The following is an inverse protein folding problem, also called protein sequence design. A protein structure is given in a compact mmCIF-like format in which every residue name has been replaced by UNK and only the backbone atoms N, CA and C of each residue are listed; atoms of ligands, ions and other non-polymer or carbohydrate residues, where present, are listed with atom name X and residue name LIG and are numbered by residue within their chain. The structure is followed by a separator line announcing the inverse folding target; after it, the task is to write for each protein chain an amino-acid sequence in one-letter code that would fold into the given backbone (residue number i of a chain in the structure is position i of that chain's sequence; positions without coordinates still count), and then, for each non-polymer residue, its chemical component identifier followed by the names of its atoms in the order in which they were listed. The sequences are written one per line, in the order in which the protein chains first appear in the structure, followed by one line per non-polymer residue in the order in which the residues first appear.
data_IF_566114531158
#
_entry.id   IF_566114531158
#
_cell.length_a   1.000
_cell.length_b   1.000
_cell.length_c   1.000
_cell.angle_alpha   90.00
_cell.angle_beta   90.00
_cell.angle_gamma   90.00
#
_symmetry.space_group_name_H-M   'P 1'
#
loop_
_entity.id
_entity.type
_entity.pdbx_description
1 polymer ?
#
# COMPACT_ATOMS: atom_id res chain seq x y z
N UNK A 1 13.68 12.92 -24.76
CA UNK A 1 14.89 13.42 -24.04
C UNK A 1 15.86 12.29 -23.75
N UNK A 2 16.77 12.92 -23.64
CA UNK A 2 18.13 12.05 -22.85
C UNK A 2 18.02 12.14 -21.79
N UNK A 3 17.88 10.70 -21.10
CA UNK A 3 18.15 11.07 -19.16
C UNK A 3 19.93 11.31 -19.51
N UNK A 4 19.75 12.44 -18.28
CA UNK A 4 21.19 11.93 -17.34
C UNK A 4 21.83 10.70 -17.15
N UNK A 5 23.23 10.69 -17.68
CA UNK A 5 24.44 9.54 -17.40
C UNK A 5 24.46 8.58 -16.38
N UNK A 6 24.08 9.58 -14.77
CA UNK A 6 24.20 9.17 -13.89
C UNK A 6 22.80 9.20 -12.56
N UNK A 7 22.57 8.32 -12.56
CA UNK A 7 21.02 7.58 -11.50
C UNK A 7 21.36 7.06 -10.28
N UNK A 8 20.73 7.33 -9.13
CA UNK A 8 20.78 6.46 -7.42
C UNK A 8 19.46 6.58 -7.55
N UNK A 9 19.03 5.08 -6.86
CA UNK A 9 17.21 5.27 -6.25
C UNK A 9 17.86 4.85 -4.75
N UNK A 10 16.91 6.21 -4.58
CA UNK A 10 16.73 5.45 -2.69
C UNK A 10 15.07 4.93 -2.77
N UNK A 11 15.64 4.30 -1.54
CA UNK A 11 14.35 3.20 -0.99
C UNK A 11 13.99 3.97 0.62
N UNK A 12 12.83 4.64 0.90
CA UNK A 12 12.78 5.24 2.43
C UNK A 12 11.54 4.31 3.14
N UNK A 13 11.66 3.53 4.12
CA UNK A 13 10.80 2.86 4.96
C UNK A 13 10.45 3.72 5.88
N UNK A 14 9.29 3.89 6.04
CA UNK A 14 8.33 4.83 6.95
C UNK A 14 7.60 3.78 7.84
N UNK A 15 7.73 3.72 9.41
CA UNK A 15 6.85 2.26 10.12
C UNK A 15 5.88 3.38 11.12
N UNK A 16 5.83 4.99 11.13
CA UNK A 16 5.02 5.38 11.50
C UNK A 16 3.68 5.86 10.92
N UNK A 17 2.84 6.87 11.38
CA UNK A 17 1.68 7.11 10.32
C UNK A 17 2.23 7.93 9.06
N UNK A 18 1.31 7.59 8.09
CA UNK A 18 1.48 8.76 6.95
C UNK A 18 1.69 9.85 7.32
N UNK A 19 1.07 10.40 7.86
CA UNK A 19 0.86 12.04 8.09
C UNK A 19 2.21 12.41 8.81
N UNK A 20 2.53 11.65 9.64
CA UNK A 20 4.06 11.79 10.22
C UNK A 20 4.88 12.36 9.46
N UNK A 21 4.76 11.10 8.05
CA UNK A 21 5.94 11.01 7.07
C UNK A 21 5.62 12.35 5.74
N UNK A 22 4.68 13.18 5.71
CA UNK A 22 4.44 14.07 4.39
C UNK A 22 5.07 15.09 4.66
N UNK A 23 5.67 15.40 6.20
CA UNK A 23 6.86 16.53 6.02
C UNK A 23 7.99 16.09 5.46
N UNK A 24 8.31 14.53 5.28
CA UNK A 24 9.63 14.54 4.75
C UNK A 24 9.35 14.69 3.12
N UNK A 25 8.06 14.02 2.58
CA UNK A 25 8.05 14.18 1.14
C UNK A 25 8.34 15.87 0.28
N UNK A 26 7.45 16.63 1.14
CA UNK A 26 7.75 18.36 0.76
C UNK A 26 8.74 18.81 1.19
N UNK A 27 9.59 17.91 2.02
CA UNK A 27 11.13 18.76 2.38
C UNK A 27 12.05 18.17 1.44
N UNK A 28 11.83 16.97 0.88
CA UNK A 28 12.55 16.62 -0.83
C UNK A 28 11.99 17.05 -1.66
N UNK A 29 10.63 16.88 -2.35
CA UNK A 29 10.44 17.86 -2.99
C UNK A 29 10.81 18.99 -3.09
N UNK A 30 10.85 19.91 -2.17
CA UNK A 30 11.59 21.16 -2.26
C UNK A 30 13.06 21.04 -2.22
N UNK A 31 13.77 20.35 -1.97
CA UNK A 31 15.16 20.26 -2.22
C UNK A 31 15.12 20.56 -3.89
N UNK A 32 14.99 19.67 -4.52
CA UNK A 32 14.77 19.52 -5.96
C UNK A 32 14.06 20.79 -6.78
N UNK A 33 13.18 21.37 -6.16
CA UNK A 33 12.47 22.80 -6.64
C UNK A 33 13.47 23.96 -7.23
N UNK A 34 13.29 24.72 -8.42
CA UNK A 34 13.92 26.25 -8.37
C UNK A 34 14.14 26.79 -7.07
N UNK A 35 15.25 26.36 -7.06
CA UNK A 35 15.98 27.38 -5.78
C UNK A 35 16.31 26.32 -4.32
N UNK A 36 15.78 25.41 -4.83
CA UNK A 36 16.86 23.90 -4.10
C UNK A 36 17.90 23.86 -4.15
N UNK A 37 18.60 23.16 -3.00
CA UNK A 37 20.33 22.88 -3.25
C UNK A 37 20.30 22.02 -4.11
N UNK A 38 19.32 21.25 -4.17
CA UNK A 38 19.55 19.99 -5.21
C UNK A 38 19.66 20.33 -6.69
N UNK A 39 18.67 20.85 -6.71
CA UNK A 39 18.86 21.53 -8.94
C UNK A 39 19.77 22.95 -8.50
N UNK A 40 19.62 23.22 -7.68
CA UNK A 40 21.32 24.32 -8.19
C UNK A 40 22.56 23.74 -7.66
N UNK A 41 23.07 22.32 -7.61
CA UNK A 41 24.09 21.51 -7.70
C UNK A 41 23.72 20.80 -9.26
N UNK A 42 23.10 20.98 -10.40
CA UNK A 42 22.78 20.24 -11.32
C UNK A 42 21.90 18.66 -11.30
N UNK A 43 21.40 18.42 -9.91
CA UNK A 43 20.95 17.12 -9.50
C UNK A 43 19.08 17.55 -9.92
N UNK A 44 18.62 16.23 -10.52
CA UNK A 44 16.60 16.63 -10.10
C UNK A 44 16.34 15.07 -9.78
N UNK A 45 15.41 14.97 -9.06
CA UNK A 45 14.37 14.11 -8.72
C UNK A 45 13.23 13.54 -10.26
N UNK A 46 14.09 12.56 -10.68
CA UNK A 46 13.38 11.98 -11.94
C UNK A 46 11.88 11.12 -11.71
N UNK A 47 11.66 11.28 -10.49
CA UNK A 47 10.12 10.17 -10.38
C UNK A 47 10.96 10.16 -8.55
N UNK A 48 9.27 10.57 -7.36
CA UNK A 48 9.06 9.70 -6.72
C UNK A 48 7.75 9.15 -6.36
N UNK A 49 7.95 7.72 -6.00
CA UNK A 49 6.80 6.58 -5.72
C UNK A 49 6.49 6.72 -4.32
N UNK A 50 5.23 6.64 -4.10
CA UNK A 50 4.39 6.44 -2.35
C UNK A 50 3.79 5.03 -2.88
N UNK A 51 4.66 4.15 -1.98
CA UNK A 51 3.89 2.38 -1.69
C UNK A 51 2.93 2.87 -0.22
N UNK A 52 1.88 2.61 -0.57
CA UNK A 52 1.06 2.67 0.76
C UNK A 52 1.41 1.15 1.97
N UNK A 53 0.52 1.22 2.87
CA UNK A 53 0.69 -0.01 3.77
C UNK A 53 -0.08 -0.84 3.07
N UNK A 54 -0.77 -1.36 2.22
CA UNK A 54 -1.77 -1.84 1.48
C UNK A 54 -0.89 -2.51 0.74
N UNK A 55 -0.58 -2.04 -0.13
CA UNK A 55 0.34 -2.48 -1.01
C UNK A 55 1.50 -3.20 -0.91
N UNK A 56 2.27 -2.29 0.09
CA UNK A 56 3.15 -3.10 1.08
C UNK A 56 3.15 -4.35 0.92
N UNK A 57 1.86 -4.29 1.90
CA UNK A 57 1.32 -6.01 2.22
C UNK A 57 0.75 -7.38 1.54
N UNK A 58 0.71 -6.58 0.09
CA UNK A 58 -0.44 -6.95 -1.30
C UNK A 58 0.71 -7.42 -1.83
N UNK A 59 2.15 -6.98 -2.09
CA UNK A 59 2.99 -7.59 -2.87
C UNK A 59 4.17 -8.11 -2.19
N UNK A 60 4.21 -8.88 -1.07
CA UNK A 60 4.87 -9.11 -0.06
C UNK A 60 5.95 -8.37 -0.21
N UNK A 61 6.26 -7.29 -0.28
CA UNK A 61 7.66 -6.08 0.24
C UNK A 61 8.17 -6.96 0.98
N UNK A 62 9.74 -7.18 0.43
CA UNK A 62 10.72 -7.25 0.98
C UNK A 62 11.27 -6.02 1.87
N UNK A 63 10.87 -5.92 3.24
CA UNK A 63 11.41 -5.26 4.39
C UNK A 63 12.97 -5.25 4.10
N UNK A 64 13.62 -4.01 3.88
CA UNK A 64 15.52 -3.65 3.82
C UNK A 64 15.95 -3.15 5.45
N UNK A 65 14.86 -2.72 5.79
CA UNK A 65 15.18 -2.16 7.64
C UNK A 65 15.15 -3.71 8.68
N UNK A 66 15.96 -3.87 9.57
CA UNK A 66 16.60 -5.21 10.28
C UNK A 66 15.95 -4.83 11.28
N UNK A 67 15.17 -3.88 11.79
CA UNK A 67 14.77 -3.18 13.40
C UNK A 67 13.62 -3.18 13.69
N UNK A 68 13.31 -2.96 12.53
CA UNK A 68 11.26 -2.58 12.66
C UNK A 68 10.59 -3.72 12.06
N UNK A 69 8.89 -3.90 11.78
CA UNK A 69 8.48 -4.90 11.42
C UNK A 69 8.40 -4.27 9.80
N UNK A 70 7.24 -4.60 9.47
CA UNK A 70 6.58 -4.48 7.99
C UNK A 70 6.87 -2.17 7.63
N UNK A 71 7.38 -1.91 6.97
CA UNK A 71 7.02 -0.27 6.82
C UNK A 71 5.59 -0.11 6.70
N UNK A 72 4.33 1.15 6.85
CA UNK A 72 3.21 1.69 6.78
C UNK A 72 2.95 2.25 5.27
N UNK A 73 4.80 3.18 5.06
CA UNK A 73 4.95 3.60 3.42
C UNK A 73 6.30 3.54 3.45
N UNK A 74 6.25 3.31 2.06
CA UNK A 74 7.71 3.20 1.29
C UNK A 74 7.60 4.53 0.38
N UNK A 75 8.88 5.22 0.20
CA UNK A 75 8.76 6.22 -1.16
C UNK A 75 10.12 5.33 -1.90
N UNK A 76 10.00 5.50 -3.02
CA UNK A 76 10.88 4.78 -4.13
C UNK A 76 11.60 6.28 -5.03
N UNK A 77 12.54 6.51 -5.47
CA UNK A 77 13.19 7.64 -6.07
C UNK A 77 14.08 7.66 -7.10
N UNK A 78 14.46 8.04 -8.19
CA UNK A 78 15.48 8.09 -8.48
C UNK A 78 15.81 10.08 -8.83
N UNK A 79 17.19 9.87 -8.34
CA UNK A 79 17.77 10.86 -8.28
C UNK A 79 19.09 10.63 -9.36
N UNK A 80 18.65 11.92 -10.24
CA UNK A 80 19.33 12.11 -11.70
C UNK A 80 20.06 13.11 -11.54
N UNK A 81 21.55 13.03 -12.42
CA UNK A 81 22.47 14.19 -13.15
C UNK A 81 23.60 13.57 -13.82
N UNK A 82 24.33 15.10 -13.87
CA UNK A 82 25.51 14.63 -14.70
C UNK A 82 26.94 14.00 -14.37
N UNK A 83 26.64 14.47 -12.94
CA UNK A 83 28.08 14.58 -11.80
C UNK A 83 28.07 13.61 -10.76
N UNK A 84 28.58 12.15 -10.78
CA UNK A 84 28.05 11.07 -9.62
C UNK A 84 28.23 12.01 -8.03
N UNK A 85 29.23 12.45 -8.21
CA UNK A 85 29.31 13.14 -6.82
C UNK A 85 28.12 13.58 -6.15
N UNK A 86 27.90 14.64 -6.67
CA UNK A 86 26.56 15.50 -6.91
C UNK A 86 25.24 14.69 -6.44
N UNK A 87 25.36 13.76 -7.14
CA UNK A 87 23.91 12.66 -7.21
C UNK A 87 23.94 12.00 -6.14
N UNK A 88 25.56 11.34 -5.26
CA UNK A 88 25.51 10.88 -4.69
C UNK A 88 25.33 11.51 -3.01
N UNK A 89 25.99 12.82 -3.37
CA UNK A 89 25.67 13.47 -2.63
C UNK A 89 23.97 13.85 -1.98
N UNK A 90 23.40 14.39 -2.91
CA UNK A 90 22.06 14.48 -2.81
C UNK A 90 20.93 13.42 -2.34
N UNK A 91 21.37 12.14 -2.44
CA UNK A 91 20.93 10.49 -2.42
C UNK A 91 21.14 10.72 -0.67
N UNK A 92 22.25 11.13 -0.62
CA UNK A 92 22.54 10.67 1.10
C UNK A 92 21.68 11.79 1.91
N UNK A 93 21.65 13.33 1.37
CA UNK A 93 20.92 14.18 2.13
C UNK A 93 18.84 13.50 2.28
N UNK A 94 18.68 13.40 1.31
CA UNK A 94 17.75 12.77 1.19
C UNK A 94 17.02 12.06 2.13
N UNK A 95 18.02 10.67 2.08
CA UNK A 95 17.89 9.84 3.02
C UNK A 95 18.53 10.71 5.01
N UNK A 96 18.91 11.35 4.74
CA UNK A 96 18.86 12.19 6.25
C UNK A 96 18.10 12.90 6.30
N UNK A 97 17.32 13.39 5.39
CA UNK A 97 16.16 14.20 5.43
C UNK A 97 14.91 13.32 6.03
N UNK A 98 14.58 11.89 5.38
CA UNK A 98 13.92 10.59 5.84
C UNK A 98 14.44 10.30 7.25
N UNK A 99 15.42 10.26 7.73
CA UNK A 99 15.79 9.59 8.60
C UNK A 99 15.49 10.76 9.69
N UNK A 100 15.75 11.67 9.84
CA UNK A 100 15.40 12.66 10.77
C UNK A 100 14.12 12.56 11.28
N UNK A 101 12.59 11.72 10.88
CA UNK A 101 11.53 11.69 10.99
C UNK A 101 11.18 10.44 11.08
N UNK A 102 12.19 9.78 11.56
CA UNK A 102 12.03 7.83 11.81
C UNK A 102 12.00 6.96 10.70
N UNK A 103 12.42 7.42 9.59
CA UNK A 103 12.53 6.65 8.51
C UNK A 103 13.88 5.85 8.49
N UNK A 104 13.85 4.40 7.53
CA UNK A 104 15.10 3.74 7.65
C UNK A 104 15.26 4.10 6.20
N UNK A 105 16.42 5.10 5.43
CA UNK A 105 16.74 5.20 3.71
C UNK A 105 17.99 4.32 3.63
N UNK A 106 17.94 3.77 2.35
CA UNK A 106 18.68 2.99 1.45
C UNK A 106 18.52 3.54 0.09
N UNK A 107 19.79 3.43 -0.38
CA UNK A 107 20.46 3.85 -1.86
C UNK A 107 21.12 2.96 -2.41
N UNK A 108 20.63 2.84 -3.84
CA UNK A 108 20.94 1.79 -4.51
C UNK A 108 21.85 2.51 -5.17
N UNK A 109 23.47 1.38 -5.31
CA UNK A 109 24.30 2.31 -6.13
C UNK A 109 25.04 1.50 -7.30
N UNK A 110 24.11 0.19 -7.51
CA UNK A 110 24.07 -0.71 -8.65
C UNK A 110 22.91 -0.72 -9.21
N UNK A 111 22.63 -0.98 -10.57
CA UNK A 111 21.68 -0.99 -11.53
C UNK A 111 20.54 -2.40 -11.10
N UNK A 112 21.85 -3.13 -10.42
CA UNK A 112 20.97 -4.72 -9.63
C UNK A 112 20.38 -4.29 -8.66
N UNK A 113 20.97 -3.50 -7.65
CA UNK A 113 19.93 -3.12 -6.76
C UNK A 113 18.77 -2.34 -6.89
N UNK A 114 19.29 -1.19 -7.50
CA UNK A 114 17.90 -0.41 -8.53
C UNK A 114 17.11 -0.92 -8.77
N UNK A 115 17.13 -2.42 -10.09
CA UNK A 115 16.31 -3.40 -10.44
C UNK A 115 15.43 -3.97 -8.99
N UNK A 116 15.92 -4.14 -8.39
CA UNK A 116 15.30 -4.99 -7.07
C UNK A 116 14.58 -3.75 -6.50
N UNK A 117 14.63 -2.63 -5.98
CA UNK A 117 13.73 -1.32 -5.53
C UNK A 117 12.91 -1.07 -5.85
N UNK A 118 12.87 -1.34 -7.83
CA UNK A 118 11.65 -1.07 -8.66
C UNK A 118 10.85 -1.97 -8.52
N UNK A 119 11.40 -3.56 -8.71
CA UNK A 119 10.73 -4.84 -8.54
C UNK A 119 9.20 -4.77 -7.83
N UNK A 120 9.46 -4.10 -6.63
CA UNK A 120 8.21 -4.31 -6.01
C UNK A 120 7.07 -3.27 -6.37
N UNK A 121 7.20 -1.78 -7.04
CA UNK A 121 6.64 -1.61 -7.59
C UNK A 121 5.88 -1.82 -8.81
N UNK A 122 6.44 -2.92 -9.42
CA UNK A 122 6.50 -3.29 -10.98
C UNK A 122 5.12 -4.33 -10.44
N UNK A 123 4.75 -5.30 -9.54
CA UNK A 123 3.97 -5.81 -9.02
C UNK A 123 2.40 -5.36 -9.04
N UNK A 124 2.17 -4.07 -9.48
CA UNK A 124 1.04 -3.71 -9.23
C UNK A 124 -0.43 -4.75 -9.76
N UNK A 125 -0.44 -5.58 -10.94
CA UNK A 125 -1.12 -6.69 -10.44
C UNK A 125 -1.76 -7.57 -9.31
N UNK A 126 -0.66 -7.92 -8.69
CA UNK A 126 -0.73 -8.22 -7.19
C UNK A 126 -1.78 -7.69 -5.82
N UNK A 127 -2.28 -6.47 -6.37
CA UNK A 127 -3.23 -6.16 -5.28
C UNK A 127 -4.81 -6.48 -5.90
N UNK A 128 -4.99 -6.86 -7.06
CA UNK A 128 -6.52 -7.41 -7.47
C UNK A 128 -6.28 -8.67 -7.39
N UNK A 129 -5.19 -9.29 -7.20
CA UNK A 129 -5.37 -10.88 -6.69
C UNK A 129 -5.54 -11.16 -5.18
N UNK A 130 -4.73 -10.31 -4.48
CA UNK A 130 -5.35 -10.44 -2.85
C UNK A 130 -6.21 -9.75 -2.25
N UNK A 131 -7.07 -8.51 -3.14
CA UNK A 131 -8.19 -8.01 -2.60
C UNK A 131 -9.82 -8.32 -2.83
N UNK A 132 -9.88 -8.93 -3.58
CA UNK A 132 -10.82 -9.01 -4.76
C UNK A 132 -11.75 -7.55 -5.17
N UNK A 133 -11.25 -6.84 -4.92
CA UNK A 133 -11.65 -5.24 -5.38
C UNK A 133 -11.48 -5.06 -6.30
N UNK A 134 -12.80 -4.83 -7.13
CA UNK A 134 -12.27 -4.06 -8.91
C UNK A 134 -11.03 -2.70 -8.40
N UNK A 135 -10.40 -2.89 -8.96
CA UNK A 135 -9.66 -1.53 -9.28
C UNK A 135 -10.08 -0.25 -10.08
N UNK A 136 -10.38 0.46 -9.32
CA UNK A 136 -10.72 1.78 -9.94
C UNK A 136 -9.60 2.70 -9.98
N UNK A 137 -9.02 2.97 -11.35
CA UNK A 137 -8.08 3.92 -11.45
C UNK A 137 -8.28 5.49 -10.79
N UNK A 138 -8.06 6.04 -10.18
CA UNK A 138 -8.11 7.19 -9.52
C UNK A 138 -6.67 7.83 -9.59
N UNK A 139 -6.90 8.87 -10.94
CA UNK A 139 -5.66 9.67 -10.82
C UNK A 139 -6.84 10.72 -10.20
N UNK A 140 -5.83 11.38 -8.84
CA UNK A 140 -5.93 12.44 -8.12
C UNK A 140 -5.46 13.39 -7.97
N UNK A 141 -5.48 14.54 -8.04
CA UNK A 141 -4.73 15.78 -7.72
C UNK A 141 -4.63 15.95 -6.16
N UNK A 142 -3.67 15.96 -5.23
CA UNK A 142 -3.76 15.93 -4.17
C UNK A 142 -2.55 17.29 -3.51
N UNK A 143 -2.69 17.94 -2.91
CA UNK A 143 -1.49 19.31 -2.87
C UNK A 143 -0.75 18.06 -1.30
N UNK A 144 0.28 18.16 -1.69
CA UNK A 144 0.87 17.12 -0.92
C UNK A 144 1.10 17.61 0.20
N UNK A 145 1.18 19.00 1.22
CA UNK A 145 0.84 19.22 2.53
C UNK A 145 -0.48 18.17 3.36
N UNK A 146 -1.65 18.20 2.55
CA UNK A 146 -2.83 17.59 2.17
C UNK A 146 -2.79 16.01 2.05
N UNK A 147 -2.15 15.20 2.03
CA UNK A 147 -1.60 14.05 1.64
C UNK A 147 -1.94 13.01 2.76
N UNK A 148 -1.56 13.53 3.84
CA UNK A 148 -1.80 12.55 4.81
C UNK A 148 -3.41 12.61 5.42
N UNK A 149 -4.23 13.57 5.44
CA UNK A 149 -5.40 13.56 5.47
C UNK A 149 -6.52 12.86 4.24
N UNK A 150 -5.91 13.10 3.25
CA UNK A 150 -5.99 12.00 2.10
C UNK A 150 -6.04 10.77 2.42
N UNK A 151 -4.94 10.02 2.93
CA UNK A 151 -4.99 8.71 2.93
C UNK A 151 -5.54 8.27 4.29
N UNK A 152 -5.75 9.20 5.74
CA UNK A 152 -6.32 8.86 6.93
C UNK A 152 -7.95 8.61 6.18
N UNK A 153 -8.22 9.67 5.23
CA UNK A 153 -9.98 10.17 4.61
C UNK A 153 -10.02 8.48 4.18
N UNK A 154 -9.31 8.29 2.74
CA UNK A 154 -9.19 7.17 2.05
C UNK A 154 -9.55 6.13 2.90
N UNK A 155 -8.58 5.32 3.76
CA UNK A 155 -8.74 3.99 5.15
C UNK A 155 -9.67 4.36 6.15
N UNK A 156 -10.50 5.44 6.21
CA UNK A 156 -11.35 5.60 7.09
C UNK A 156 -12.45 4.86 6.10
N UNK A 157 -13.32 5.43 5.12
CA UNK A 157 -14.17 4.92 3.99
C UNK A 157 -13.95 3.42 3.82
N UNK A 158 -12.57 3.07 3.39
CA UNK A 158 -12.76 1.46 3.19
C UNK A 158 -12.95 0.91 4.31
N UNK A 159 -12.51 0.91 5.26
CA UNK A 159 -12.95 0.20 6.62
C UNK A 159 -15.00 0.49 6.94
N UNK A 160 -15.11 1.48 6.70
CA UNK A 160 -16.60 1.19 6.61
C UNK A 160 -17.56 0.90 5.77
N UNK A 161 -16.55 0.98 4.36
CA UNK A 161 -17.48 0.22 3.52
C UNK A 161 -17.51 -1.17 3.74
N UNK A 162 -16.16 -1.51 4.12
CA UNK A 162 -15.67 -3.12 4.15
C UNK A 162 -16.87 -3.73 5.81
N UNK A 163 -16.65 -3.38 6.45
CA UNK A 163 -18.09 -3.07 7.34
C UNK A 163 -19.21 -3.22 7.16
N UNK A 164 -19.48 -2.18 6.59
CA UNK A 164 -21.32 -2.19 6.12
C UNK A 164 -21.49 -3.42 5.04
N UNK A 165 -20.36 -3.67 4.07
CA UNK A 165 -21.02 -4.72 3.43
C UNK A 165 -20.85 -6.33 3.76
N UNK A 166 -19.74 -6.48 5.14
CA UNK A 166 -20.13 -7.65 5.62
C UNK A 166 -21.12 -7.75 6.34
N UNK A 167 -21.54 -7.06 6.72
CA UNK A 167 -22.72 -6.73 8.28
C UNK A 167 -24.04 -7.50 6.88
N UNK A 168 -23.80 -6.77 5.94
CA UNK A 168 -25.09 -7.07 4.99
C UNK A 168 -25.06 -8.05 4.55
N UNK A 169 -23.81 -9.15 4.38
CA UNK A 169 -23.43 -10.34 3.94
C UNK A 169 -23.99 -11.23 5.01
N UNK A 170 -23.44 -10.94 6.13
CA UNK A 170 -23.91 -11.71 7.24
C UNK A 170 -25.72 -12.06 7.98
N UNK A 171 -25.78 -10.99 7.16
CA UNK A 171 -27.68 -10.79 7.15
C UNK A 171 -28.64 -11.35 6.14
N UNK A 172 -27.99 -11.42 4.76
CA UNK A 172 -28.27 -11.93 3.84
C UNK A 172 -28.12 -13.87 4.34
N UNK A 173 -26.61 -13.69 4.64
CA UNK A 173 -26.96 -15.47 4.97
C UNK A 173 -27.81 -16.29 5.97
N UNK A 174 -27.54 -15.20 7.23
CA UNK A 174 -28.91 -15.41 8.09
C UNK A 174 -29.74 -15.84 7.40
N UNK A 175 -30.51 -14.59 6.74
CA UNK A 175 -31.83 -14.98 5.96
C UNK A 175 -32.13 -16.15 5.55
N UNK A 176 -30.94 -16.63 4.25
CA UNK A 176 -30.96 -17.34 3.28
C UNK A 176 -31.23 -18.95 4.17
N UNK A 177 -30.29 -18.63 5.33
CA UNK A 177 -30.17 -20.00 6.43
C UNK A 177 -31.36 -20.35 6.78
N UNK A 178 -32.41 -19.26 7.48
CA UNK A 178 -33.63 -19.35 8.50
C UNK A 178 -34.50 -19.69 7.14
N UNK A 179 -34.48 -18.99 5.80
CA UNK A 179 -35.14 -19.26 4.71
C UNK A 179 -35.24 -21.18 4.42
N UNK A 180 -36.36 -21.56 3.72
CA UNK A 180 -36.37 -22.16 3.11
C UNK A 180 -35.46 -23.02 1.78
N UNK A 181 -34.43 -23.67 1.98
CA UNK A 181 -33.36 -24.48 1.45
C UNK A 181 -33.38 -24.94 0.31
N UNK A 182 -32.78 -24.57 -0.67
CA UNK A 182 -32.57 -25.82 -2.16
C UNK A 182 -32.23 -26.76 -2.06
N UNK A 183 -32.87 -27.80 -1.10
CA UNK A 183 -31.77 -28.96 -1.11
C UNK A 183 -32.33 -30.31 -1.98
N UNK A 184 -31.70 -30.75 -2.50
CA UNK A 184 -32.04 -31.80 -3.58
C UNK A 184 -31.21 -33.01 -2.91
N UNK A 185 -32.50 -33.48 -2.38
CA UNK A 185 -32.57 -34.99 -1.81
C UNK A 185 -32.33 -35.95 -2.95
N UNK A 186 -31.82 -36.71 -3.35
CA UNK A 186 -31.27 -37.70 -4.15
C UNK A 186 -32.54 -38.94 -4.10
N UNK A 187 -33.44 -38.84 -2.76
CA UNK A 187 -34.21 -40.03 -3.06
C UNK A 187 -36.03 -38.98 -2.55
N UNK A 188 -37.01 -38.57 -3.54
CA UNK A 188 -37.83 -37.70 -3.20
C UNK A 188 -38.85 -38.21 -1.64
N UNK A 189 -38.18 -39.22 -1.07
CA UNK A 189 -38.98 -39.67 0.22
C UNK A 189 -38.20 -39.08 1.66
N UNK A 190 -37.02 -38.63 2.10
CA UNK A 190 -36.37 -38.17 2.65
C UNK A 190 -36.20 -36.60 2.94
N UNK A 191 -36.88 -36.69 3.99
CA UNK A 191 -37.14 -35.29 4.54
C UNK A 191 -35.93 -33.86 4.68
N UNK A 192 -35.87 -33.13 3.62
CA UNK A 192 -34.93 -32.23 3.45
C UNK A 192 -34.16 -31.75 5.11
N UNK A 193 -34.87 -31.79 6.20
CA UNK A 193 -35.08 -30.85 7.51
C UNK A 193 -33.80 -32.23 8.00
N UNK A 194 -34.09 -33.75 7.98
CA UNK A 194 -33.78 -34.34 8.70
C UNK A 194 -31.95 -34.48 8.55
N UNK A 195 -32.08 -34.55 6.40
CA UNK A 195 -30.52 -34.40 5.90
C UNK A 195 -29.78 -32.95 6.60
N UNK A 196 -30.15 -32.25 7.20
CA UNK A 196 -29.67 -30.81 7.48
C UNK A 196 -29.21 -31.06 9.07
N UNK A 197 -29.59 -32.02 9.71
CA UNK A 197 -29.66 -31.85 11.15
C UNK A 197 -29.10 -30.50 12.46
N UNK A 198 -28.15 -30.25 12.53
CA UNK A 198 -27.77 -29.48 13.25
C UNK A 198 -26.97 -28.73 12.68
N UNK A 199 -26.84 -29.27 11.25
CA UNK A 199 -26.25 -28.32 10.68
C UNK A 199 -26.14 -26.72 10.38
N UNK A 200 -27.46 -26.36 10.22
CA UNK A 200 -28.40 -25.16 10.26
C UNK A 200 -28.05 -24.11 11.30
N UNK A 201 -28.13 -25.06 12.27
CA UNK A 201 -27.89 -24.27 13.27
C UNK A 201 -26.64 -23.74 13.72
N UNK A 202 -25.42 -24.71 13.53
CA UNK A 202 -24.00 -24.81 13.74
C UNK A 202 -23.73 -23.20 12.62
N UNK A 203 -24.40 -23.34 11.56
CA UNK A 203 -24.02 -22.67 10.50
C UNK A 203 -24.80 -21.27 10.62
N UNK A 204 -26.27 -20.97 11.85
CA UNK A 204 -26.68 -19.40 12.23
C UNK A 204 -25.28 -19.00 13.13
N UNK A 205 -25.07 -19.83 14.25
CA UNK A 205 -24.22 -19.78 15.18
C UNK A 205 -22.69 -19.26 14.36
N UNK A 206 -22.17 -19.53 13.63
CA UNK A 206 -21.00 -19.16 12.73
C UNK A 206 -21.26 -17.51 12.38
N UNK A 207 -22.25 -17.77 11.70
CA UNK A 207 -22.47 -16.76 10.77
C UNK A 207 -22.64 -15.12 12.05
N UNK A 208 -23.72 -15.71 13.05
CA UNK A 208 -23.63 -15.05 14.04
C UNK A 208 -22.49 -13.95 14.85
N UNK A 209 -21.17 -15.14 15.30
CA UNK A 209 -20.21 -14.91 15.55
C UNK A 209 -19.13 -14.36 14.76
N UNK A 210 -19.09 -14.15 13.37
CA UNK A 210 -18.51 -13.36 12.61
C UNK A 210 -19.21 -11.37 12.21
N UNK A 211 -20.66 -11.57 13.08
CA UNK A 211 -21.15 -10.62 12.43
C UNK A 211 -20.84 -9.45 13.93
N UNK A 212 -20.37 -9.97 14.93
CA UNK A 212 -20.30 -9.35 16.35
C UNK A 212 -19.02 -8.83 16.38
#
# INVERSE_FOLDING_TARGET
HKMPPVTRTVCLEFFGRVTDAVPSIVEITDYFKPGGAGLAAGVQLAGLEHLDERYVRAVGYATKAKRHGRPKMVLIGDIVGADDTAVMAAASEVVRMANARGAEGFIAVSPETRKKFWLDRARTAAISKHTNAFKVNEDVVIPLPRMGDYCDGIERINIELSLANKIALADALTNYLQGELPLHAGDANLDPELLLGDKREQALELVAGVRA
#
